data_IF_666909117307
#
_entry.id   IF_666909117307
#
_cell.length_a   1.000
_cell.length_b   1.000
_cell.length_c   1.000
_cell.angle_alpha   90.00
_cell.angle_beta   90.00
_cell.angle_gamma   90.00
#
_symmetry.space_group_name_H-M   'P 1'
#
loop_
_entity.id
_entity.type
_entity.pdbx_description
1 polymer ?
#
# COMPACT_ATOMS: atom_id res chain seq x y z
N UNK A 1 -1.66 -28.94 8.39
CA UNK A 1 -0.83 -28.24 7.95
C UNK A 1 -1.30 -26.99 7.62
N UNK A 2 -0.97 -25.55 8.05
CA UNK A 2 -1.48 -24.20 8.05
C UNK A 2 -1.42 -24.09 6.87
N UNK A 3 -2.74 -24.00 5.97
CA UNK A 3 -3.23 -23.47 4.79
C UNK A 3 -3.10 -22.25 4.97
N UNK A 4 -1.99 -21.74 4.72
CA UNK A 4 -1.82 -20.11 4.32
C UNK A 4 -2.89 -19.70 3.46
N UNK A 5 -3.82 -19.24 3.71
CA UNK A 5 -5.38 -18.75 2.96
C UNK A 5 -4.63 -16.58 3.13
N UNK A 6 -3.88 -16.94 1.68
CA UNK A 6 -3.63 -15.37 1.17
C UNK A 6 -4.69 -14.52 0.76
N UNK A 7 -5.98 -14.24 1.28
CA UNK A 7 -6.50 -13.62 0.46
C UNK A 7 -6.46 -12.75 -0.12
N UNK A 8 -5.95 -12.77 -1.53
CA UNK A 8 -5.73 -11.71 -2.19
C UNK A 8 -6.38 -10.27 -2.36
N UNK A 9 -7.95 -10.65 -2.21
CA UNK A 9 -9.27 -9.63 -2.58
C UNK A 9 -8.68 -8.66 -0.76
N UNK A 10 -8.05 -9.53 0.09
CA UNK A 10 -7.89 -8.75 1.39
C UNK A 10 -6.91 -7.70 1.32
N UNK A 11 -5.78 -8.13 0.81
CA UNK A 11 -4.91 -7.36 0.39
C UNK A 11 -5.08 -6.28 -0.50
N UNK A 12 -5.73 -6.44 -1.44
CA UNK A 12 -6.18 -5.49 -2.29
C UNK A 12 -7.05 -4.12 -1.82
N UNK A 13 -7.90 -5.05 -0.89
CA UNK A 13 -8.95 -3.94 0.09
C UNK A 13 -7.97 -3.53 1.07
N UNK A 14 -7.20 -3.83 1.50
CA UNK A 14 -6.57 -3.39 2.58
C UNK A 14 -5.38 -1.95 1.85
N UNK A 15 -5.00 -2.43 0.53
CA UNK A 15 -4.01 -0.96 -0.34
C UNK A 15 -5.22 0.03 -0.76
N UNK A 16 -6.35 -0.47 -0.83
CA UNK A 16 -7.47 0.80 -1.19
C UNK A 16 -8.14 1.57 -0.03
N UNK A 17 -8.15 1.04 1.07
CA UNK A 17 -8.22 1.32 2.42
C UNK A 17 -7.28 1.96 3.26
N UNK A 18 -5.50 2.10 2.68
CA UNK A 18 -4.79 2.83 3.16
C UNK A 18 -4.72 4.22 1.74
N UNK A 19 -4.92 3.63 1.13
CA UNK A 19 -4.87 4.86 -0.21
C UNK A 19 -6.12 5.89 0.35
N UNK A 20 -7.50 5.48 0.63
CA UNK A 20 -8.51 6.44 0.87
C UNK A 20 -7.96 7.54 2.31
N UNK A 21 -7.00 6.40 3.21
CA UNK A 21 -6.65 7.05 4.24
C UNK A 21 -5.56 8.09 4.21
N UNK A 22 -5.45 8.32 3.29
CA UNK A 22 -4.06 8.67 2.59
C UNK A 22 -4.39 10.55 2.30
N UNK A 23 -5.72 9.90 1.33
CA UNK A 23 -6.16 10.96 0.40
C UNK A 23 -7.37 12.17 1.20
N UNK A 24 -7.69 11.09 2.51
CA UNK A 24 -8.51 12.16 3.67
C UNK A 24 -7.78 13.02 4.18
N UNK A 25 -6.38 12.54 4.71
CA UNK A 25 -5.26 13.63 5.54
C UNK A 25 -4.88 14.15 4.53
N UNK A 26 -4.71 14.23 3.07
CA UNK A 26 -4.45 15.36 2.32
C UNK A 26 -5.79 16.40 1.89
N UNK A 27 -6.95 16.53 2.73
CA UNK A 27 -8.20 16.80 2.33
C UNK A 27 -7.96 18.59 2.69
N UNK A 28 -7.92 19.97 1.84
CA UNK A 28 -7.77 20.53 2.67
C UNK A 28 -8.74 21.63 4.09
N UNK A 29 -9.43 21.15 4.15
CA UNK A 29 -9.67 20.79 5.68
C UNK A 29 -8.97 20.73 6.67
N UNK A 30 -8.37 19.40 6.38
CA UNK A 30 -7.25 18.14 7.34
C UNK A 30 -5.49 19.52 7.66
N UNK A 31 -5.41 20.46 5.92
CA UNK A 31 -4.73 20.68 5.86
C UNK A 31 -4.40 22.61 6.61
N UNK A 32 -5.33 22.65 6.55
CA UNK A 32 -5.54 24.23 7.01
C UNK A 32 -6.18 24.44 8.58
N UNK A 33 -6.20 23.62 9.46
CA UNK A 33 -6.44 23.47 11.01
C UNK A 33 -5.73 24.92 11.49
N UNK A 34 -4.76 25.43 11.06
CA UNK A 34 -4.18 26.18 11.92
C UNK A 34 -4.56 27.66 11.08
N UNK A 35 -5.31 27.92 10.02
CA UNK A 35 -5.56 29.43 9.42
C UNK A 35 -6.78 29.76 10.11
N UNK A 36 -7.21 29.09 11.24
CA UNK A 36 -8.38 29.87 11.58
C UNK A 36 -8.36 30.66 12.89
N UNK A 37 -7.12 30.61 13.03
CA UNK A 37 -6.86 31.42 14.26
C UNK A 37 -6.36 32.59 14.15
N UNK A 38 -5.43 33.10 12.76
CA UNK A 38 -5.23 34.36 12.82
C UNK A 38 -5.86 35.47 12.43
N UNK A 39 -7.55 34.89 12.91
CA UNK A 39 -8.57 36.35 13.00
C UNK A 39 -8.57 36.35 14.60
N UNK A 40 -8.36 35.75 15.54
CA UNK A 40 -8.53 35.83 16.59
C UNK A 40 -7.87 37.14 17.69
N UNK A 41 -6.37 37.74 16.70
CA UNK A 41 -6.08 38.46 17.53
C UNK A 41 -4.92 38.17 18.85
N UNK A 42 -5.02 37.34 19.43
CA UNK A 42 -4.48 36.66 20.26
C UNK A 42 -3.00 35.96 19.86
N UNK A 43 -1.62 36.81 20.82
CA UNK A 43 -0.79 36.37 20.12
C UNK A 43 0.07 34.83 20.82
N UNK A 44 -0.73 34.56 21.73
CA UNK A 44 -0.28 33.19 22.54
C UNK A 44 -0.95 31.96 21.59
N UNK A 45 -2.46 32.39 21.31
CA UNK A 45 -3.20 31.30 20.57
C UNK A 45 -2.60 31.54 19.28
N UNK A 46 -2.37 32.68 18.56
CA UNK A 46 -1.58 32.09 17.08
C UNK A 46 -0.49 31.52 17.21
N UNK A 47 0.49 31.60 18.16
CA UNK A 47 1.93 30.78 18.43
C UNK A 47 1.60 29.41 18.00
N UNK A 48 0.76 28.87 19.74
CA UNK A 48 0.63 27.49 19.87
C UNK A 48 -0.48 27.21 18.27
N UNK A 49 -1.00 27.90 17.58
CA UNK A 49 -1.78 27.20 16.77
C UNK A 49 -1.20 27.19 15.53
N UNK A 50 0.33 28.11 15.21
CA UNK A 50 1.33 27.60 14.31
C UNK A 50 2.10 26.24 14.66
N UNK A 51 2.53 26.60 16.65
CA UNK A 51 3.40 24.97 16.64
C UNK A 51 2.45 23.93 15.81
N UNK A 52 1.14 23.94 16.46
CA UNK A 52 0.47 22.99 15.66
C UNK A 52 0.20 22.71 14.98
N UNK A 53 0.12 23.58 13.63
CA UNK A 53 0.11 23.04 12.41
C UNK A 53 1.23 22.97 12.00
N UNK A 54 2.25 23.59 12.16
CA UNK A 54 3.80 22.43 12.02
C UNK A 54 4.27 21.34 12.54
N UNK A 55 3.68 21.04 14.05
CA UNK A 55 3.86 19.68 14.20
C UNK A 55 3.10 18.66 13.21
N UNK A 56 1.82 19.01 13.13
CA UNK A 56 0.70 18.51 12.40
C UNK A 56 1.14 18.08 11.43
N UNK A 57 1.51 18.89 10.29
CA UNK A 57 2.27 19.09 8.64
C UNK A 57 3.01 18.07 8.90
N UNK A 58 4.29 18.22 9.70
CA UNK A 58 5.77 17.50 9.98
C UNK A 58 4.52 15.64 10.00
N UNK A 59 3.81 15.44 10.91
CA UNK A 59 3.32 14.48 11.46
C UNK A 59 2.71 13.60 10.28
N UNK A 60 1.83 14.60 9.64
CA UNK A 60 1.16 13.90 7.95
C UNK A 60 2.39 13.59 7.30
N UNK A 61 3.34 14.06 7.24
CA UNK A 61 4.35 13.77 5.97
C UNK A 61 4.64 12.47 6.38
N UNK A 62 5.31 12.36 7.71
CA UNK A 62 5.73 10.70 8.12
C UNK A 62 4.35 9.99 8.27
N UNK A 63 3.41 9.91 8.38
CA UNK A 63 2.71 9.28 8.21
C UNK A 63 1.80 9.04 7.09
N UNK A 64 2.17 10.05 6.24
CA UNK A 64 1.89 9.53 4.29
C UNK A 64 2.77 8.68 4.00
N UNK A 65 4.30 8.89 4.19
CA UNK A 65 4.97 8.30 4.01
C UNK A 65 5.30 6.59 4.36
N UNK A 66 4.60 6.20 5.74
CA UNK A 66 4.24 5.05 6.24
C UNK A 66 3.16 4.48 5.76
N UNK A 67 2.07 4.89 5.14
CA UNK A 67 0.86 4.55 4.95
C UNK A 67 1.44 4.13 3.23
N UNK A 68 2.42 4.87 2.20
CA UNK A 68 2.45 4.57 0.53
C UNK A 68 3.85 3.32 1.23
N UNK A 69 4.34 3.26 2.91
CA UNK A 69 5.18 2.01 2.58
C UNK A 69 4.47 0.50 2.51
N UNK A 70 3.41 0.70 3.91
CA UNK A 70 2.71 -0.50 4.06
C UNK A 70 2.06 -0.85 2.48
N UNK A 71 0.98 0.39 1.98
CA UNK A 71 0.27 -0.04 0.53
C UNK A 71 1.29 -0.75 -0.50
N UNK A 72 2.71 -0.05 -0.56
CA UNK A 72 3.36 -0.89 -1.67
C UNK A 72 4.09 -2.24 -1.47
N UNK A 73 3.91 -2.17 0.25
CA UNK A 73 4.38 -4.02 0.73
C UNK A 73 2.96 -4.92 0.49
N UNK A 74 1.81 -4.52 0.66
CA UNK A 74 0.68 -5.14 0.68
C UNK A 74 0.75 -5.94 -0.97
N UNK A 75 0.80 -4.58 -1.83
CA UNK A 75 0.67 -4.87 -3.48
C UNK A 75 2.05 -5.87 -3.51
N UNK A 76 2.80 -5.59 -3.49
CA UNK A 76 3.99 -6.44 -3.59
C UNK A 76 3.95 -7.58 -3.02
N UNK A 77 3.27 -8.47 -1.94
CA UNK A 77 2.96 -9.74 -1.47
C UNK A 77 1.85 -10.04 -2.59
N UNK A 78 1.04 -9.29 -3.10
CA UNK A 78 0.16 -9.88 -3.44
C UNK A 78 0.06 -10.37 -4.86
N UNK A 79 1.36 -9.19 -5.79
CA UNK A 79 1.43 -9.24 -7.02
C UNK A 79 2.88 -10.94 -7.21
N UNK A 80 3.59 -11.32 -5.66
CA UNK A 80 4.48 -12.31 -5.94
C UNK A 80 3.64 -13.14 -5.69
N UNK A 81 2.29 -13.41 -5.11
CA UNK A 81 1.71 -14.80 -4.97
C UNK A 81 0.70 -14.77 -6.17
N UNK A 82 0.09 -14.03 -7.13
CA UNK A 82 -0.20 -14.13 -8.05
C UNK A 82 0.96 -14.55 -8.98
N UNK A 83 1.88 -14.09 -9.46
CA UNK A 83 3.21 -14.75 -10.25
C UNK A 83 3.65 -16.20 -9.90
N UNK A 84 3.38 -16.51 -8.73
CA UNK A 84 3.98 -17.88 -8.32
C UNK A 84 2.68 -19.06 -8.44
N UNK A 85 1.36 -18.37 -8.61
CA UNK A 85 0.21 -19.41 -8.88
C UNK A 85 0.02 -19.35 -10.47
N UNK A 86 0.39 -18.13 -11.44
CA UNK A 86 0.70 -18.25 -12.57
C UNK A 86 2.35 -19.35 -13.11
N UNK A 87 2.99 -18.97 -12.32
CA UNK A 87 4.19 -20.04 -12.63
C UNK A 87 3.62 -21.63 -12.30
N UNK A 88 2.56 -21.77 -11.57
CA UNK A 88 2.46 -23.23 -11.11
C UNK A 88 1.58 -23.75 -12.27
N UNK A 89 0.80 -22.68 -12.45
CA UNK A 89 -0.69 -23.41 -13.22
C UNK A 89 0.03 -23.71 -14.91
N UNK A 90 1.53 -22.38 -15.20
CA UNK A 90 2.51 -22.98 -16.73
C UNK A 90 2.59 -24.25 -16.16
N UNK A 91 3.65 -24.45 -15.42
CA UNK A 91 4.02 -25.63 -14.79
C UNK A 91 3.03 -26.64 -14.81
N UNK A 92 1.82 -26.95 -14.48
CA UNK A 92 1.17 -28.37 -14.74
C UNK A 92 0.03 -28.11 -15.96
N UNK A 93 0.22 -26.88 -16.74
CA UNK A 93 -0.13 -27.16 -18.17
C UNK A 93 0.42 -27.82 -19.31
N UNK A 94 2.08 -27.15 -19.06
CA UNK A 94 2.95 -27.90 -19.73
C UNK A 94 2.72 -29.52 -20.30
N UNK A 95 2.55 -30.07 -21.28
CA UNK A 95 2.52 -31.26 -21.62
C UNK A 95 3.81 -32.04 -21.35
N UNK A 96 4.32 -32.82 -20.70
CA UNK A 96 5.14 -33.41 -20.44
C UNK A 96 5.77 -34.06 -21.63
N UNK A 97 6.21 -33.47 -22.52
CA UNK A 97 6.86 -33.69 -24.19
C UNK A 97 7.68 -35.09 -23.68
N UNK A 98 7.30 -36.24 -24.40
CA UNK A 98 7.39 -37.21 -23.57
C UNK A 98 8.65 -37.62 -24.56
N UNK A 99 10.07 -37.80 -23.90
CA UNK A 99 11.25 -38.42 -23.88
C UNK A 99 10.87 -39.21 -25.52
N UNK A 100 10.90 -38.50 -26.88
CA UNK A 100 10.96 -39.28 -27.89
C UNK A 100 12.38 -39.63 -28.21
N UNK A 101 12.43 -41.15 -27.50
CA UNK A 101 13.89 -41.82 -27.86
C UNK A 101 14.75 -42.03 -29.27
N UNK A 102 15.72 -41.56 -29.26
CA UNK A 102 16.16 -41.77 -30.55
C UNK A 102 16.16 -43.40 -30.84
N UNK A 103 15.58 -43.88 -31.85
CA UNK A 103 15.81 -44.93 -32.38
C UNK A 103 17.07 -45.74 -32.80
N UNK A 104 17.76 -46.05 -32.59
CA UNK A 104 19.24 -46.58 -33.47
C UNK A 104 18.78 -47.59 -34.78
N UNK A 105 18.87 -46.89 -35.23
CA UNK A 105 19.19 -47.69 -36.79
C UNK A 105 20.37 -48.52 -37.02
N UNK A 106 20.19 -49.63 -36.93
CA UNK A 106 21.30 -50.93 -37.42
C UNK A 106 20.88 -50.67 -39.12
#
# INVERSE_FOLDING_TARGET
MSVIDVPGAELERVHDLLQRTKDLMDSAPIKAMGQLVDLLGQHDLESAAHEFEKRWGDGRHVLSKDLEGVRDAAKAVADAFRETDEQTVAALTEPATDGSAPQAKE
#
